data_IF_847712241433
#
_entry.id   IF_847712241433
#
_cell.length_a   1.000
_cell.length_b   1.000
_cell.length_c   1.000
_cell.angle_alpha   90.00
_cell.angle_beta   90.00
_cell.angle_gamma   90.00
#
_symmetry.space_group_name_H-M   'P 1'
#
loop_
_entity.id
_entity.type
_entity.pdbx_description
1 polymer ?
#
# COMPACT_ATOMS: atom_id res chain seq x y z
N UNK A 1 1.33 -33.20 -14.75
CA UNK A 1 1.44 -31.89 -14.22
C UNK A 1 1.04 -31.19 -12.89
N UNK A 2 1.29 -31.37 -12.21
CA UNK A 2 1.28 -30.42 -10.95
C UNK A 2 0.73 -28.85 -11.15
N UNK A 3 -1.24 -29.23 -10.93
CA UNK A 3 -1.44 -27.76 -10.94
C UNK A 3 -1.10 -27.37 -9.23
N UNK A 4 0.12 -26.50 -9.29
CA UNK A 4 -0.08 -25.52 -7.91
C UNK A 4 -0.53 -24.66 -7.61
N UNK A 5 -1.73 -24.73 -6.79
CA UNK A 5 -3.12 -23.85 -6.16
C UNK A 5 -1.68 -23.07 -5.98
N UNK A 6 -1.43 -21.67 -6.15
CA UNK A 6 -1.00 -21.01 -5.30
C UNK A 6 -1.89 -20.33 -4.13
N UNK A 7 -1.24 -21.11 -2.49
CA UNK A 7 -2.11 -20.97 -1.22
C UNK A 7 -2.33 -19.49 -1.44
N UNK A 8 -3.28 -18.53 -1.81
CA UNK A 8 -3.40 -17.39 -0.80
C UNK A 8 -3.60 -17.55 0.60
N UNK A 9 -2.57 -16.79 1.09
CA UNK A 9 -2.66 -16.79 2.38
C UNK A 9 -3.20 -15.42 2.80
N UNK A 10 -4.06 -15.30 3.41
CA UNK A 10 -5.06 -13.89 3.96
C UNK A 10 -3.54 -13.64 5.21
N UNK A 11 -3.47 -12.30 5.05
CA UNK A 11 -2.91 -11.31 6.24
C UNK A 11 -3.03 -10.40 6.55
N UNK A 12 -3.95 -9.94 7.81
CA UNK A 12 -4.43 -8.54 7.86
C UNK A 12 -3.45 -7.41 7.76
N UNK A 13 -4.41 -6.45 7.56
CA UNK A 13 -3.89 -5.15 8.24
C UNK A 13 -3.80 -5.06 10.01
N UNK A 14 -2.49 -4.53 10.42
CA UNK A 14 -2.79 -3.92 11.88
C UNK A 14 -4.33 -3.68 12.29
N UNK A 15 -4.95 -4.26 13.47
CA UNK A 15 -5.92 -4.22 13.58
C UNK A 15 -6.17 -2.93 14.80
N UNK A 16 -4.88 -2.48 15.29
CA UNK A 16 -5.61 -1.29 15.89
C UNK A 16 -5.98 -0.11 14.70
N UNK A 17 -5.83 -0.04 13.51
CA UNK A 17 -6.15 0.83 12.29
C UNK A 17 -7.66 0.98 12.46
N UNK A 18 -8.40 -0.36 12.72
CA UNK A 18 -9.73 -0.75 12.91
C UNK A 18 -10.37 -0.01 14.28
N UNK A 19 -9.78 0.51 14.91
CA UNK A 19 -10.06 0.64 15.85
C UNK A 19 -10.93 2.07 15.85
N UNK A 20 -12.09 2.30 16.14
CA UNK A 20 -12.65 3.87 16.04
C UNK A 20 -12.43 4.73 16.84
N UNK A 21 -11.88 4.61 17.82
CA UNK A 21 -11.00 5.31 18.67
C UNK A 21 -10.03 6.47 18.34
N UNK A 22 -9.35 5.85 17.46
CA UNK A 22 -8.20 5.97 16.55
C UNK A 22 -8.70 6.81 15.37
N UNK A 23 -9.21 6.00 14.96
CA UNK A 23 -10.07 6.93 13.55
C UNK A 23 -10.85 8.44 13.58
N UNK A 24 -11.28 8.34 14.89
CA UNK A 24 -11.99 9.20 15.08
C UNK A 24 -10.87 10.35 15.64
N UNK A 25 -9.92 10.15 16.21
CA UNK A 25 -9.02 10.81 16.93
C UNK A 25 -8.08 11.86 15.89
N UNK A 26 -7.83 10.70 14.72
CA UNK A 26 -7.29 10.71 13.73
C UNK A 26 -7.97 11.77 12.53
N UNK A 27 -9.40 11.83 12.29
CA UNK A 27 -10.26 12.27 11.68
C UNK A 27 -10.01 14.14 12.55
N UNK A 28 -10.33 14.34 13.69
CA UNK A 28 -10.61 15.27 14.46
C UNK A 28 -9.03 16.00 14.05
N UNK A 29 -7.76 15.44 14.40
CA UNK A 29 -6.51 15.64 14.40
C UNK A 29 -6.33 16.31 12.94
N UNK A 30 -6.40 15.31 11.85
CA UNK A 30 -6.43 16.07 10.66
C UNK A 30 -7.36 17.24 10.16
N UNK A 31 -8.40 17.45 10.44
CA UNK A 31 -9.62 18.28 10.05
C UNK A 31 -8.97 19.73 10.87
N UNK A 32 -8.52 19.48 12.22
CA UNK A 32 -7.64 20.74 12.92
C UNK A 32 -6.45 21.04 12.46
N UNK A 33 -5.28 20.40 11.88
CA UNK A 33 -4.07 20.56 11.28
C UNK A 33 -3.22 20.26 12.43
N UNK A 34 -3.54 19.64 13.96
CA UNK A 34 -2.97 18.62 15.00
C UNK A 34 -2.36 17.85 14.41
N UNK A 35 -0.93 17.60 14.99
CA UNK A 35 0.04 16.81 15.15
C UNK A 35 -0.20 15.49 15.48
N UNK A 36 -0.42 14.20 15.11
CA UNK A 36 -0.71 13.04 16.10
C UNK A 36 1.04 12.22 16.02
N UNK A 37 1.40 11.94 17.12
CA UNK A 37 2.62 11.07 17.60
C UNK A 37 2.15 10.02 18.58
N UNK A 38 0.46 8.89 17.54
CA UNK A 38 0.76 7.96 18.32
C UNK A 38 1.37 6.32 17.87
N UNK A 39 2.09 5.67 19.09
CA UNK A 39 2.34 4.29 18.86
C UNK A 39 2.71 3.70 17.22
N UNK A 40 1.93 4.26 16.08
CA UNK A 40 2.10 3.01 15.17
C UNK A 40 1.61 4.16 13.47
N UNK A 41 0.93 5.33 14.39
CA UNK A 41 0.52 6.37 13.61
C UNK A 41 1.53 7.74 13.99
N UNK A 42 1.85 8.56 12.96
CA UNK A 42 2.44 9.83 12.78
C UNK A 42 1.52 10.71 12.31
N UNK A 43 1.04 11.80 12.70
CA UNK A 43 0.69 12.39 11.15
C UNK A 43 1.28 14.39 12.03
N UNK A 44 1.39 14.61 10.65
CA UNK A 44 2.48 16.23 10.76
C UNK A 44 1.56 16.91 9.62
N UNK A 45 1.92 18.14 9.56
CA UNK A 45 1.22 19.17 8.73
C UNK A 45 1.80 20.27 8.13
N UNK A 46 3.22 20.13 8.64
CA UNK A 46 4.53 20.69 8.10
C UNK A 46 5.55 20.16 7.22
N UNK A 47 5.93 20.21 5.91
CA UNK A 47 5.82 21.39 5.27
C UNK A 47 3.92 21.40 4.25
N UNK A 48 3.55 19.95 4.70
CA UNK A 48 2.67 19.57 4.33
C UNK A 48 1.82 18.23 4.89
N UNK A 49 0.30 18.23 4.85
CA UNK A 49 -0.45 17.08 5.57
C UNK A 49 0.35 15.79 5.04
N UNK A 50 1.11 15.39 5.78
CA UNK A 50 1.24 13.29 5.53
C UNK A 50 1.02 12.74 7.24
N UNK A 51 0.80 11.65 6.72
CA UNK A 51 1.01 10.35 7.29
C UNK A 51 2.13 9.20 7.41
N UNK A 52 2.59 8.63 8.80
CA UNK A 52 3.59 7.59 8.59
C UNK A 52 2.51 6.70 9.14
N UNK A 53 2.63 5.53 8.66
CA UNK A 53 2.04 4.28 9.13
C UNK A 53 2.89 2.96 9.71
N UNK A 54 3.58 2.76 10.82
CA UNK A 54 4.10 2.17 10.99
C UNK A 54 3.54 0.43 11.12
N UNK A 55 3.78 -0.68 11.47
CA UNK A 55 3.89 -2.34 11.57
C UNK A 55 2.12 -2.24 10.73
N UNK A 56 1.99 -1.59 9.20
CA UNK A 56 0.73 -1.51 8.54
C UNK A 56 0.15 -3.11 8.20
N UNK A 57 0.86 -3.96 8.35
CA UNK A 57 0.39 -5.22 8.42
C UNK A 57 0.83 -6.21 9.47
N UNK A 58 0.00 -6.54 10.71
CA UNK A 58 0.41 -7.25 11.58
C UNK A 58 -0.02 -8.70 11.47
N UNK A 59 0.68 -9.51 11.12
CA UNK A 59 0.25 -11.21 10.86
C UNK A 59 1.66 -11.91 12.57
N UNK A 60 1.41 -13.34 12.79
CA UNK A 60 2.11 -13.87 12.82
C UNK A 60 3.59 -14.21 12.30
N UNK A 61 3.03 -14.67 11.75
CA UNK A 61 4.48 -14.58 10.28
C UNK A 61 4.48 -13.13 9.68
N UNK A 62 4.64 -11.78 10.14
CA UNK A 62 4.53 -10.90 9.19
C UNK A 62 6.02 -10.95 8.46
N UNK A 63 7.19 -11.19 9.02
CA UNK A 63 8.16 -11.38 8.76
C UNK A 63 8.57 -12.42 7.36
N UNK A 64 8.42 -13.59 7.67
CA UNK A 64 7.84 -14.69 6.78
C UNK A 64 7.31 -13.68 5.38
N UNK A 65 5.88 -13.47 5.74
CA UNK A 65 5.31 -13.01 4.43
C UNK A 65 5.73 -11.55 3.65
N UNK A 66 6.35 -10.60 4.26
CA UNK A 66 7.63 -9.84 4.06
C UNK A 66 8.71 -10.11 2.86
N UNK A 67 9.05 -11.14 3.74
CA UNK A 67 10.32 -11.81 2.69
C UNK A 67 9.51 -12.36 1.57
N UNK A 68 8.78 -13.34 1.50
CA UNK A 68 8.01 -14.29 0.52
C UNK A 68 7.58 -12.99 -0.30
N UNK A 69 6.78 -11.66 -0.43
CA UNK A 69 6.07 -10.63 -1.19
C UNK A 69 7.43 -10.20 -1.74
N UNK A 70 8.47 -9.70 -0.85
CA UNK A 70 9.80 -9.50 -1.70
C UNK A 70 10.35 -10.15 -2.65
N UNK A 71 10.31 -11.37 -2.17
CA UNK A 71 11.06 -11.90 -3.33
C UNK A 71 10.09 -12.54 -4.54
N UNK A 72 9.26 -12.43 -4.43
CA UNK A 72 7.70 -12.35 -5.85
C UNK A 72 7.90 -10.92 -6.03
N UNK A 73 8.07 -9.65 -5.86
CA UNK A 73 8.03 -9.07 -6.31
C UNK A 73 9.66 -8.43 -7.29
N UNK A 74 10.93 -9.20 -6.31
CA UNK A 74 11.99 -8.92 -7.19
C UNK A 74 11.85 -10.19 -8.03
N UNK A 75 11.17 -10.65 -8.26
CA UNK A 75 10.93 -12.27 -9.76
C UNK A 75 10.09 -11.46 -10.78
N UNK A 76 9.51 -9.96 -10.39
CA UNK A 76 8.63 -9.41 -12.02
C UNK A 76 9.64 -8.87 -12.42
N UNK A 77 9.42 -8.99 -14.06
CA UNK A 77 10.00 -7.99 -15.13
C UNK A 77 9.60 -6.26 -14.60
N UNK A 78 11.02 -5.73 -14.30
CA UNK A 78 10.42 -4.38 -14.71
C UNK A 78 11.19 -3.67 -15.72
N UNK A 79 10.46 -2.70 -15.77
CA UNK A 79 11.43 -1.95 -17.04
C UNK A 79 11.81 -0.18 -16.45
N UNK A 80 12.93 0.00 -17.19
CA UNK A 80 13.39 1.18 -16.81
C UNK A 80 12.63 2.55 -17.51
N UNK A 81 12.23 3.55 -16.25
CA UNK A 81 11.05 4.25 -16.91
C UNK A 81 12.64 5.90 -16.64
N UNK A 82 12.44 6.81 -17.64
CA UNK A 82 13.82 7.88 -17.72
C UNK A 82 12.82 8.89 -18.34
N UNK A 83 12.94 10.60 -17.27
CA UNK A 83 12.34 11.22 -18.11
C UNK A 83 13.38 12.92 -17.61
N UNK A 84 13.04 13.78 -17.82
CA UNK A 84 13.37 14.99 -16.88
C UNK A 84 13.39 15.15 -15.11
N UNK A 85 12.07 14.38 -14.71
CA UNK A 85 11.64 14.29 -12.93
C UNK A 85 12.29 13.52 -12.75
N UNK A 86 12.33 12.44 -13.27
CA UNK A 86 12.88 10.99 -12.58
C UNK A 86 13.41 9.51 -13.50
N UNK A 87 14.11 8.79 -12.68
CA UNK A 87 14.67 7.81 -13.42
C UNK A 87 14.17 6.55 -11.99
N UNK A 88 13.47 5.64 -12.40
CA UNK A 88 13.29 4.39 -11.27
C UNK A 88 12.49 3.16 -12.90
N UNK A 89 13.08 1.77 -12.01
CA UNK A 89 12.24 1.07 -12.45
C UNK A 89 10.65 0.41 -12.31
N UNK A 90 10.19 0.11 -12.33
CA UNK A 90 8.40 0.06 -12.29
C UNK A 90 8.03 -1.64 -13.02
N UNK A 91 7.11 -1.90 -12.59
CA UNK A 91 6.45 -3.58 -13.42
C UNK A 91 5.60 -2.71 -14.54
N UNK A 92 6.07 -3.92 -15.55
CA UNK A 92 5.22 -3.22 -17.24
C UNK A 92 3.55 -3.59 -16.57
N UNK A 93 2.59 -2.52 -16.84
CA UNK A 93 1.43 -1.97 -16.94
C UNK A 93 1.07 -3.06 -17.96
N UNK A 94 -0.01 -3.80 -17.83
CA UNK A 94 -0.50 -4.95 -18.55
C UNK A 94 -1.47 -3.43 -19.34
N UNK A 95 -1.15 -3.48 -20.97
CA UNK A 95 -2.52 -2.84 -21.30
C UNK A 95 -3.90 -3.01 -21.28
N UNK A 96 -4.64 -2.76 -20.44
CA UNK A 96 -5.82 -3.76 -20.60
C UNK A 96 -6.43 -2.96 -22.26
N UNK A 97 -6.62 -3.23 -23.21
CA UNK A 97 -6.93 -2.80 -24.54
C UNK A 97 -7.95 -1.74 -24.26
N UNK A 98 -8.15 -0.40 -24.77
CA UNK A 98 -9.33 0.35 -24.78
C UNK A 98 -10.79 -0.67 -24.84
N UNK A 99 -11.63 -0.74 -23.39
CA UNK A 99 -12.85 -1.30 -24.01
C UNK A 99 -13.36 0.39 -24.39
N UNK A 100 -13.59 -0.54 -25.98
CA UNK A 100 -14.57 0.22 -27.23
C UNK A 100 -15.98 -0.03 -26.29
N UNK A 101 -16.40 1.16 -25.13
CA UNK A 101 -17.70 1.51 -24.66
C UNK A 101 -18.16 2.37 -25.90
N UNK A 102 -18.73 2.03 -26.86
CA UNK A 102 -19.96 2.32 -27.94
C UNK A 102 -20.84 2.64 -27.14
N UNK A 103 -20.91 3.56 -27.10
CA UNK A 103 -22.46 4.80 -26.67
C UNK A 103 -23.07 4.49 -27.97
N UNK A 104 -24.63 3.79 -27.55
CA UNK A 104 -25.38 3.48 -28.79
C UNK A 104 -26.03 4.82 -28.21
N UNK A 105 -26.56 6.03 -28.76
CA UNK A 105 -27.37 6.65 -28.76
C UNK A 105 -28.97 6.12 -29.48
#
# INVERSE_FOLDING_TARGET
MSSTEKKTRLVSINPVFADNDLINRFRDAYTNRLPIDEKVITLEHEPFSHCVIDDFVLDKNVDQFCSQLSNELSNIKMNQKNNDLYKFQQVNKRKKEPSNIFYNN
#
